data_IF_206443559664
#
_entry.id   IF_206443559664
#
_cell.length_a   1.000
_cell.length_b   1.000
_cell.length_c   1.000
_cell.angle_alpha   90.00
_cell.angle_beta   90.00
_cell.angle_gamma   90.00
#
_symmetry.space_group_name_H-M   'P 1'
#
loop_
_entity.id
_entity.type
_entity.pdbx_description
1 polymer ?
#
# COMPACT_ATOMS: atom_id res chain seq x y z
N UNK A 1 9.99 46.95 -24.44
CA UNK A 1 10.07 45.77 -24.20
C UNK A 1 9.75 44.86 -22.98
N UNK A 2 9.04 43.77 -23.41
CA UNK A 2 8.32 43.10 -22.41
C UNK A 2 9.17 42.69 -21.31
N UNK A 3 8.48 42.75 -19.96
CA UNK A 3 9.01 42.05 -19.10
C UNK A 3 8.47 40.79 -18.94
N UNK A 4 9.00 39.41 -19.11
CA UNK A 4 7.96 38.68 -18.63
C UNK A 4 8.14 37.92 -17.19
N UNK A 5 7.19 38.45 -16.82
CA UNK A 5 6.48 38.10 -15.32
C UNK A 5 6.34 36.15 -14.96
N UNK A 6 7.96 35.35 -14.92
CA UNK A 6 7.26 34.24 -14.82
C UNK A 6 7.00 33.88 -13.58
N UNK A 7 5.47 33.69 -13.40
CA UNK A 7 4.83 33.36 -12.30
C UNK A 7 4.74 31.82 -12.17
N UNK A 8 6.01 30.70 -11.76
CA UNK A 8 6.10 29.40 -11.83
C UNK A 8 4.47 29.72 -10.26
N UNK A 9 3.43 29.09 -11.04
CA UNK A 9 2.67 28.13 -9.99
C UNK A 9 3.26 27.01 -9.38
N UNK A 10 3.88 26.95 -8.42
CA UNK A 10 4.25 25.40 -7.80
C UNK A 10 3.24 25.25 -7.09
N UNK A 11 1.73 24.82 -8.13
CA UNK A 11 0.64 23.48 -7.51
C UNK A 11 1.22 22.32 -7.24
N UNK A 12 2.27 22.04 -6.40
CA UNK A 12 1.85 20.92 -5.93
C UNK A 12 1.01 20.01 -5.34
N UNK A 13 -0.01 20.13 -5.87
CA UNK A 13 -0.91 18.55 -5.63
C UNK A 13 0.18 17.18 -5.04
N UNK A 14 0.05 17.69 -3.66
CA UNK A 14 0.37 16.79 -3.07
C UNK A 14 -0.82 15.41 -3.33
N UNK A 15 -0.59 14.71 -4.24
CA UNK A 15 -1.13 13.73 -4.46
C UNK A 15 -1.39 12.74 -2.92
N UNK A 16 -2.24 12.86 -2.00
CA UNK A 16 -2.71 12.23 -0.53
C UNK A 16 -2.81 10.68 -1.08
N UNK A 17 -1.49 10.37 -1.37
CA UNK A 17 -1.83 8.61 -1.05
C UNK A 17 -2.76 8.44 0.60
N UNK A 18 -4.29 8.27 0.55
CA UNK A 18 -4.59 7.88 1.35
C UNK A 18 -4.30 6.31 2.17
N UNK A 19 -2.98 6.31 2.76
CA UNK A 19 -2.94 4.91 3.81
C UNK A 19 -3.76 5.22 4.83
N UNK A 20 -4.61 3.92 4.82
CA UNK A 20 -5.48 3.68 5.66
C UNK A 20 -4.70 2.45 6.85
N UNK A 21 -4.60 2.82 8.50
CA UNK A 21 -4.38 2.35 9.35
C UNK A 21 -5.07 1.01 9.18
N UNK A 22 -4.80 -0.06 9.53
CA UNK A 22 -5.01 -1.29 9.79
C UNK A 22 -4.83 -2.24 10.77
N UNK A 23 -4.93 -3.11 11.32
CA UNK A 23 -4.81 -4.52 12.22
C UNK A 23 -5.06 -5.71 10.91
N UNK A 24 -3.93 -6.64 11.20
CA UNK A 24 -4.33 -8.02 10.79
C UNK A 24 -4.98 -9.09 11.57
N UNK A 25 -5.88 -9.79 11.01
CA UNK A 25 -7.05 -10.35 12.53
C UNK A 25 -6.34 -11.80 11.87
N UNK A 26 -5.49 -12.35 11.21
CA UNK A 26 -4.58 -13.33 11.05
C UNK A 26 -3.23 -13.23 10.21
N UNK A 27 -2.87 -14.24 10.22
CA UNK A 27 -1.57 -14.74 9.39
C UNK A 27 -2.16 -14.49 8.39
N UNK A 28 -0.96 -13.45 7.41
CA UNK A 28 -1.77 -12.92 6.21
C UNK A 28 -0.17 -12.90 4.99
N UNK A 29 0.16 -13.66 4.10
CA UNK A 29 1.19 -13.69 2.76
C UNK A 29 0.88 -12.21 1.76
N UNK A 30 2.41 -12.21 2.25
CA UNK A 30 2.76 -10.88 1.62
C UNK A 30 3.91 -11.19 0.37
N UNK A 31 3.43 -10.84 -0.50
CA UNK A 31 4.54 -10.86 -2.07
C UNK A 31 5.30 -9.21 -2.83
N UNK A 32 6.40 -9.35 -2.73
CA UNK A 32 6.80 -8.36 -3.39
C UNK A 32 6.95 -8.00 -5.00
N UNK A 33 6.03 -8.47 -5.87
CA UNK A 33 5.61 -8.30 -6.77
C UNK A 33 4.49 -8.57 -7.17
N UNK A 34 3.71 -7.94 -8.20
CA UNK A 34 2.56 -8.73 -8.47
C UNK A 34 2.08 -9.56 -9.77
N UNK A 35 3.71 -9.69 -10.14
CA UNK A 35 3.55 -11.42 -11.12
C UNK A 35 3.92 -12.43 -10.37
N UNK A 36 3.82 -12.30 -8.28
CA UNK A 36 4.26 -12.98 -8.06
C UNK A 36 2.86 -14.59 -8.44
N UNK A 37 3.55 -15.84 -8.06
CA UNK A 37 2.69 -16.67 -8.26
C UNK A 37 1.85 -17.11 -6.88
N UNK A 38 0.60 -17.37 -6.39
CA UNK A 38 0.03 -17.73 -5.39
C UNK A 38 1.17 -18.74 -4.48
N UNK A 39 1.28 -19.52 -4.55
CA UNK A 39 2.58 -20.76 -4.46
C UNK A 39 3.98 -19.75 -3.79
N UNK A 40 4.07 -18.85 -4.50
CA UNK A 40 5.41 -18.08 -3.61
C UNK A 40 5.28 -17.37 -2.81
N UNK A 41 5.16 -17.96 -1.75
CA UNK A 41 4.78 -16.46 -0.40
C UNK A 41 6.63 -15.80 -0.64
N UNK A 42 6.44 -14.18 -0.55
CA UNK A 42 7.91 -13.71 -0.12
C UNK A 42 8.09 -13.76 1.62
N UNK A 43 6.96 -13.26 2.06
CA UNK A 43 7.06 -13.20 3.99
C UNK A 43 5.54 -13.24 4.37
N UNK A 44 5.43 -13.27 5.85
CA UNK A 44 4.48 -13.41 6.02
C UNK A 44 3.71 -12.34 7.16
N UNK A 45 2.81 -11.56 7.25
CA UNK A 45 2.48 -11.02 7.88
C UNK A 45 1.96 -11.93 9.12
N UNK A 46 2.07 -11.26 10.52
CA UNK A 46 1.68 -11.97 11.85
C UNK A 46 0.47 -11.56 11.85
N UNK A 47 -0.61 -11.99 12.67
CA UNK A 47 -1.48 -11.90 12.96
C UNK A 47 -1.30 -10.64 14.08
N UNK A 48 -2.02 -9.61 14.32
CA UNK A 48 -2.15 -8.79 15.39
C UNK A 48 -1.25 -7.40 14.75
N UNK A 49 -0.58 -7.72 13.74
CA UNK A 49 0.69 -6.87 13.12
C UNK A 49 -0.23 -5.27 12.84
N UNK A 50 0.12 -4.36 13.16
CA UNK A 50 -0.39 -2.83 12.88
C UNK A 50 0.30 -2.43 11.52
N UNK A 51 -0.55 -2.77 10.68
CA UNK A 51 -0.18 -2.11 9.12
C UNK A 51 -1.08 -0.69 8.55
N UNK A 52 -0.35 -0.46 7.08
CA UNK A 52 -0.86 0.58 6.54
C UNK A 52 -1.41 -0.04 5.25
N UNK A 53 -2.57 0.05 4.75
CA UNK A 53 -2.86 0.10 3.35
C UNK A 53 -2.86 1.08 2.33
N UNK A 54 -2.22 1.17 1.25
CA UNK A 54 -2.05 2.01 0.46
C UNK A 54 -2.48 1.34 -0.68
N UNK A 55 -1.87 2.08 -2.18
CA UNK A 55 -3.01 1.67 -3.63
C UNK A 55 -3.07 0.35 -4.13
N UNK A 56 -4.41 0.60 -4.74
CA UNK A 56 -4.43 -1.03 -5.41
C UNK A 56 -3.16 -1.32 -6.49
N UNK A 57 -2.87 -2.09 -6.75
CA UNK A 57 -2.19 -3.08 -7.85
C UNK A 57 -2.96 -4.25 -8.84
N UNK A 58 -3.09 -4.15 -10.28
CA UNK A 58 -3.72 -4.91 -10.63
C UNK A 58 -2.45 -5.86 -11.62
N UNK A 59 -2.16 -7.18 -11.19
CA UNK A 59 -1.84 -8.11 -11.61
C UNK A 59 -1.93 -8.73 -12.58
N UNK A 60 -2.27 -9.74 -13.50
CA UNK A 60 -2.41 -10.13 -14.79
C UNK A 60 -3.56 -11.05 -14.33
N UNK A 61 -3.70 -11.45 -13.21
CA UNK A 61 -5.01 -12.02 -13.00
C UNK A 61 -5.35 -11.67 -11.54
N UNK A 62 -4.70 -10.70 -10.80
CA UNK A 62 -5.26 -10.24 -9.50
C UNK A 62 -4.94 -8.96 -8.91
N UNK A 63 -5.71 -8.38 -7.92
CA UNK A 63 -5.63 -7.26 -7.80
C UNK A 63 -4.67 -7.80 -6.02
N UNK A 64 -3.70 -6.62 -6.21
CA UNK A 64 -3.11 -6.88 -4.68
C UNK A 64 -3.12 -5.04 -4.24
N UNK A 65 -3.08 -4.88 -3.04
CA UNK A 65 -2.84 -3.67 -2.10
C UNK A 65 -1.73 -4.04 -1.79
N UNK A 66 -0.65 -2.34 -1.68
CA UNK A 66 0.32 -2.03 -0.85
C UNK A 66 -0.28 -2.25 0.72
N UNK A 67 1.36 -2.86 1.33
CA UNK A 67 1.22 -2.93 2.62
C UNK A 67 2.44 -2.50 3.06
N UNK A 68 2.12 -1.80 4.32
CA UNK A 68 3.55 -1.43 5.23
C UNK A 68 3.47 -1.56 6.74
N UNK A 69 3.68 -2.49 7.63
CA UNK A 69 3.82 -2.65 9.13
C UNK A 69 4.97 -2.05 9.52
N UNK A 70 4.19 -1.26 10.75
CA UNK A 70 4.59 -0.86 11.72
C UNK A 70 6.56 -1.59 12.25
N UNK A 71 6.25 -3.33 11.85
CA UNK A 71 7.47 -3.79 12.15
C UNK A 71 8.26 -3.88 11.13
N UNK A 72 8.42 -3.06 9.71
CA UNK A 72 9.07 -3.04 8.88
C UNK A 72 8.79 -3.76 7.64
N UNK A 73 8.08 -4.78 7.66
CA UNK A 73 7.39 -5.10 6.46
C UNK A 73 6.67 -4.65 5.62
N UNK A 74 7.15 -4.91 4.37
CA UNK A 74 6.47 -3.59 3.32
C UNK A 74 6.38 -4.69 1.92
N UNK A 75 5.65 -4.48 0.92
CA UNK A 75 5.30 -5.96 -0.15
C UNK A 75 3.78 -4.98 -0.85
N UNK A 76 3.15 -6.18 -0.83
CA UNK A 76 1.96 -6.59 -1.72
C UNK A 76 1.29 -7.39 -0.85
N UNK A 77 -0.23 -7.52 -0.61
CA UNK A 77 -1.51 -8.52 -0.20
C UNK A 77 -2.01 -8.40 -0.91
N UNK A 78 -2.82 -9.84 -1.04
CA UNK A 78 -4.46 -10.21 -2.20
C UNK A 78 -5.52 -9.87 -1.12
N UNK A 79 -5.29 -10.29 0.15
CA UNK A 79 -6.83 -10.60 1.22
C UNK A 79 -6.72 -9.49 2.12
N UNK A 80 -7.25 -7.97 1.58
CA UNK A 80 -7.51 -6.96 2.16
C UNK A 80 -8.07 -6.95 3.36
N UNK A 81 -9.33 -8.14 3.12
CA UNK A 81 -10.13 -8.70 3.54
C UNK A 81 -9.81 -9.03 5.46
N UNK A 82 -8.90 -9.58 5.34
CA UNK A 82 -8.22 -10.04 6.54
C UNK A 82 -7.12 -8.53 7.59
N UNK A 83 -7.69 -7.67 7.06
CA UNK A 83 -7.38 -6.78 8.21
C UNK A 83 -8.55 -5.75 8.44
N UNK A 84 -8.77 -5.33 10.11
CA UNK A 84 -9.86 -4.27 10.74
C UNK A 84 -9.04 -3.11 10.33
N UNK A 85 -10.04 -2.28 9.88
CA UNK A 85 -9.80 -0.61 10.36
C UNK A 85 -9.46 -0.20 11.50
N UNK A 86 -8.43 0.33 12.12
CA UNK A 86 -8.13 1.02 13.68
C UNK A 86 -8.96 2.21 13.07
N UNK A 87 -9.58 2.67 13.66
CA UNK A 87 -10.12 4.02 13.63
C UNK A 87 -9.35 5.11 14.95
N UNK A 88 -8.96 6.23 14.18
CA UNK A 88 -8.01 7.14 14.97
C UNK A 88 -8.91 7.61 16.19
#
# INVERSE_FOLDING_TARGET
MKKYFCMIFFLLGACHSQEIKVKALRDVHGYNSTDAAYSLVDFVIPKGSICFLGNEKYGKTDRFVEIRCENGLTGLIIEDEAFMPLDE
#
